data_IF_172699833060
#
_entry.id   IF_172699833060
#
_cell.length_a   1.000
_cell.length_b   1.000
_cell.length_c   1.000
_cell.angle_alpha   90.00
_cell.angle_beta   90.00
_cell.angle_gamma   90.00
#
_symmetry.space_group_name_H-M   'P 1'
#
loop_
_entity.id
_entity.type
_entity.pdbx_description
1 polymer ?
#
# COMPACT_ATOMS: atom_id res chain seq x y z
N UNK A 1 38.46 -19.54 -39.47
CA UNK A 1 39.24 -19.45 -38.21
C UNK A 1 38.29 -17.96 -38.13
N UNK A 2 38.97 -16.86 -38.83
CA UNK A 2 38.31 -15.28 -38.51
C UNK A 2 36.91 -15.29 -38.36
N UNK A 3 36.19 -15.77 -39.12
CA UNK A 3 34.37 -15.35 -38.53
C UNK A 3 33.56 -16.44 -37.42
N UNK A 4 34.50 -17.11 -36.92
CA UNK A 4 34.01 -17.77 -35.28
C UNK A 4 34.65 -16.78 -34.44
N UNK A 5 36.31 -15.75 -34.60
CA UNK A 5 36.04 -15.38 -33.83
C UNK A 5 34.57 -13.84 -33.78
N UNK A 6 34.97 -13.39 -34.99
CA UNK A 6 33.42 -12.33 -35.16
C UNK A 6 32.21 -12.49 -34.36
N UNK A 7 31.88 -13.88 -34.70
CA UNK A 7 30.52 -14.76 -34.25
C UNK A 7 30.68 -14.49 -32.57
N UNK A 8 31.49 -15.02 -31.75
CA UNK A 8 32.31 -15.53 -30.80
C UNK A 8 32.02 -13.88 -30.13
N UNK A 9 32.63 -12.72 -30.50
CA UNK A 9 32.31 -11.32 -30.09
C UNK A 9 31.01 -10.64 -30.31
N UNK A 10 30.28 -10.35 -31.63
CA UNK A 10 29.00 -10.58 -31.22
C UNK A 10 28.07 -10.96 -30.49
N UNK A 11 28.02 -12.41 -30.20
CA UNK A 11 27.58 -12.88 -29.14
C UNK A 11 27.63 -12.24 -27.69
N UNK A 12 28.84 -12.20 -27.11
CA UNK A 12 29.61 -11.79 -25.90
C UNK A 12 28.84 -10.34 -25.97
N UNK A 13 28.84 -9.56 -27.17
CA UNK A 13 28.63 -7.99 -26.64
C UNK A 13 27.56 -7.85 -26.43
N UNK A 14 26.43 -9.17 -27.62
CA UNK A 14 25.16 -8.80 -27.11
C UNK A 14 24.60 -9.36 -26.18
N UNK A 15 25.14 -10.43 -25.55
CA UNK A 15 24.77 -10.94 -24.16
C UNK A 15 25.37 -9.99 -23.76
N UNK A 16 26.46 -9.41 -22.94
CA UNK A 16 26.43 -8.14 -22.55
C UNK A 16 25.71 -6.80 -22.38
N UNK A 17 25.38 -6.59 -23.35
CA UNK A 17 24.04 -5.63 -23.64
C UNK A 17 22.71 -5.85 -23.05
N UNK A 18 22.53 -6.89 -23.43
CA UNK A 18 21.11 -7.64 -22.36
C UNK A 18 21.47 -8.01 -21.22
N UNK A 19 22.18 -8.23 -20.51
CA UNK A 19 22.79 -8.12 -19.17
C UNK A 19 22.79 -7.01 -18.81
N UNK A 20 23.13 -6.02 -19.17
CA UNK A 20 23.25 -4.33 -18.79
C UNK A 20 21.69 -3.72 -19.05
N UNK A 21 21.32 -4.16 -19.82
CA UNK A 21 19.59 -3.98 -19.65
C UNK A 21 19.15 -4.48 -18.95
N UNK A 22 18.98 -5.41 -18.20
CA UNK A 22 18.08 -6.22 -17.78
C UNK A 22 18.43 -5.82 -16.32
N UNK A 23 19.53 -5.28 -16.15
CA UNK A 23 20.03 -5.16 -14.38
C UNK A 23 19.81 -3.91 -14.76
N UNK A 24 18.74 -3.01 -15.12
CA UNK A 24 18.21 -1.70 -15.01
C UNK A 24 16.53 -2.28 -14.59
N UNK A 25 16.50 -3.07 -14.57
CA UNK A 25 15.18 -3.36 -14.65
C UNK A 25 14.50 -3.78 -13.36
N UNK A 26 15.68 -4.60 -12.91
CA UNK A 26 15.93 -5.18 -11.13
C UNK A 26 15.84 -3.86 -10.08
N UNK A 27 16.11 -2.83 -10.51
CA UNK A 27 16.36 -1.61 -9.35
C UNK A 27 15.14 -0.78 -8.59
N UNK A 28 13.86 -1.83 -9.65
CA UNK A 28 12.75 -1.36 -9.29
C UNK A 28 11.50 -2.10 -8.70
N UNK A 29 12.18 -3.24 -8.47
CA UNK A 29 11.37 -4.26 -7.73
C UNK A 29 12.15 -4.40 -6.59
N UNK A 30 12.27 -3.16 -5.51
CA UNK A 30 12.27 -3.42 -4.16
C UNK A 30 11.19 -4.10 -4.06
N UNK A 31 10.88 -5.31 -3.21
CA UNK A 31 10.38 -6.53 -2.90
C UNK A 31 10.30 -5.26 -1.58
N UNK A 32 9.22 -4.75 -1.46
CA UNK A 32 8.55 -4.02 -0.44
C UNK A 32 8.02 -5.58 0.88
N UNK A 33 8.93 -5.72 1.31
CA UNK A 33 8.71 -6.83 2.61
C UNK A 33 7.41 -6.83 3.11
N UNK A 34 6.89 -7.73 2.58
CA UNK A 34 4.80 -7.30 2.52
C UNK A 34 4.12 -7.00 3.79
N UNK A 35 4.59 -6.62 4.80
CA UNK A 35 4.64 -6.69 6.02
C UNK A 35 4.90 -5.45 6.73
N UNK A 36 5.02 -4.02 6.43
CA UNK A 36 5.70 -2.93 6.94
C UNK A 36 5.15 -1.64 6.35
N UNK A 37 3.87 -0.84 7.02
CA UNK A 37 3.64 -0.11 6.61
C UNK A 37 4.86 1.00 6.84
N UNK A 38 4.77 2.37 5.78
CA UNK A 38 6.04 2.93 5.79
C UNK A 38 5.41 4.33 6.96
N UNK A 39 6.49 4.27 8.02
CA UNK A 39 6.47 5.26 8.95
C UNK A 39 5.40 5.28 10.14
N UNK A 40 6.36 5.62 11.37
CA UNK A 40 5.69 5.32 12.66
C UNK A 40 4.71 6.24 12.99
N UNK A 41 4.30 7.02 12.26
CA UNK A 41 2.95 8.09 12.29
C UNK A 41 1.56 7.58 12.07
N UNK A 42 1.27 7.56 13.61
CA UNK A 42 0.15 6.43 12.83
C UNK A 42 -1.18 7.42 12.46
N UNK A 43 -1.00 7.77 11.26
CA UNK A 43 -2.14 8.60 10.56
C UNK A 43 -3.33 7.65 9.68
N UNK A 44 -4.30 7.59 10.39
CA UNK A 44 -5.78 6.68 9.43
C UNK A 44 -6.48 7.55 9.05
N UNK A 45 -6.82 7.60 7.93
CA UNK A 45 -8.13 8.46 7.08
C UNK A 45 -9.07 7.86 6.61
N UNK A 46 -10.41 7.99 6.66
CA UNK A 46 -11.07 6.64 6.68
C UNK A 46 -12.02 8.04 5.51
N UNK A 47 -12.67 7.82 4.08
CA UNK A 47 -13.75 7.82 3.34
C UNK A 47 -15.20 7.14 3.85
N UNK A 48 -16.40 7.86 4.09
CA UNK A 48 -17.20 7.59 4.69
C UNK A 48 -18.34 7.81 3.89
N UNK A 49 -19.54 7.59 4.01
CA UNK A 49 -20.91 8.18 3.90
C UNK A 49 -21.81 7.80 4.86
N UNK A 50 -22.90 8.87 5.16
CA UNK A 50 -24.06 8.46 5.94
C UNK A 50 -24.86 7.13 5.65
N UNK A 51 -25.42 6.50 6.48
CA UNK A 51 -25.90 5.17 6.41
C UNK A 51 -25.52 3.80 6.24
N UNK A 52 -23.93 3.74 6.12
CA UNK A 52 -23.07 2.93 6.06
C UNK A 52 -22.66 1.95 6.52
N UNK A 53 -23.07 0.77 6.56
CA UNK A 53 -23.08 -0.12 7.98
C UNK A 53 -21.70 -0.24 7.87
N UNK A 54 -21.32 -0.65 6.74
CA UNK A 54 -19.73 -1.05 6.87
C UNK A 54 -18.87 0.00 7.03
N UNK A 55 -18.88 1.24 7.03
CA UNK A 55 -18.27 2.34 7.80
C UNK A 55 -18.50 2.29 9.18
N UNK A 56 -19.56 2.73 9.75
CA UNK A 56 -19.75 2.00 10.90
C UNK A 56 -18.92 1.07 11.71
N UNK A 57 -19.16 0.16 11.19
CA UNK A 57 -18.26 -1.27 11.44
C UNK A 57 -16.83 -1.12 11.58
N UNK A 58 -15.96 -0.27 10.30
CA UNK A 58 -14.85 0.26 10.23
C UNK A 58 -14.62 1.07 11.52
N UNK A 59 -15.25 1.93 11.91
CA UNK A 59 -15.13 3.42 12.86
C UNK A 59 -14.82 2.47 14.43
N UNK A 60 -15.54 1.53 14.43
CA UNK A 60 -16.18 0.88 16.00
C UNK A 60 -14.76 0.26 16.00
N UNK A 61 -14.41 -0.32 14.65
CA UNK A 61 -13.06 -1.38 14.97
C UNK A 61 -11.71 -0.48 15.52
N UNK A 62 -11.84 0.58 14.78
CA UNK A 62 -10.62 1.59 14.79
C UNK A 62 -10.36 2.22 16.52
N UNK A 63 -11.70 2.46 16.82
CA UNK A 63 -12.22 2.96 18.15
C UNK A 63 -11.71 1.75 19.04
N UNK A 64 -12.01 0.14 18.12
CA UNK A 64 -11.55 -0.70 19.49
C UNK A 64 -10.31 -0.54 20.06
N UNK A 65 -9.46 -0.34 18.64
CA UNK A 65 -7.73 -0.50 18.69
C UNK A 65 -7.21 0.45 19.25
N UNK A 66 -7.93 1.92 19.68
CA UNK A 66 -7.51 3.18 19.88
C UNK A 66 -6.88 3.78 18.69
N UNK A 67 -6.71 3.47 17.83
CA UNK A 67 -6.55 4.35 17.02
C UNK A 67 -7.02 5.30 16.22
N UNK A 68 -6.63 7.08 16.34
CA UNK A 68 -7.22 7.88 15.92
C UNK A 68 -7.37 7.87 14.50
N UNK A 69 -8.61 8.49 14.29
CA UNK A 69 -8.57 8.89 12.61
C UNK A 69 -9.14 10.30 12.15
N UNK A 70 -9.02 10.62 10.94
CA UNK A 70 -9.70 11.86 9.74
C UNK A 70 -10.87 10.80 9.50
N UNK A 71 -12.18 11.12 9.37
CA UNK A 71 -13.30 11.12 8.45
C UNK A 71 -13.44 11.85 7.50
N UNK A 72 -13.42 11.76 6.07
CA UNK A 72 -14.11 12.22 5.00
C UNK A 72 -15.22 11.65 4.54
N UNK A 73 -16.35 12.46 4.78
CA UNK A 73 -17.52 12.12 4.43
C UNK A 73 -18.20 12.62 2.78
N UNK A 74 -18.12 11.61 1.70
CA UNK A 74 -17.97 11.86 0.30
C UNK A 74 -19.45 11.54 -0.33
N UNK A 75 -20.07 11.56 0.92
CA UNK A 75 -22.02 11.60 0.63
C UNK A 75 -22.31 12.93 -0.54
N UNK A 76 -22.14 14.10 -0.05
CA UNK A 76 -22.97 15.37 -0.91
C UNK A 76 -21.61 15.70 -1.74
N UNK A 77 -20.66 15.37 -2.04
CA UNK A 77 -19.57 15.54 -2.69
C UNK A 77 -19.34 14.61 -3.82
N UNK A 78 -19.20 15.24 -5.15
CA UNK A 78 -19.60 14.04 -6.32
C UNK A 78 -17.96 14.18 -6.81
N UNK A 79 -17.24 15.37 -6.34
CA UNK A 79 -15.98 15.78 -6.46
C UNK A 79 -15.20 14.58 -5.71
N UNK A 80 -14.93 15.19 -4.80
CA UNK A 80 -14.63 13.79 -3.38
C UNK A 80 -14.75 12.22 -3.63
N UNK A 81 -16.00 11.89 -4.01
CA UNK A 81 -16.29 10.44 -4.58
C UNK A 81 -15.41 10.51 -5.87
N UNK A 82 -15.50 11.19 -7.22
CA UNK A 82 -14.38 10.94 -8.19
C UNK A 82 -12.78 10.89 -7.61
N UNK A 83 -12.52 11.70 -6.99
CA UNK A 83 -10.98 11.69 -6.51
C UNK A 83 -10.98 10.36 -5.53
N UNK A 84 -11.86 9.77 -4.75
CA UNK A 84 -11.53 8.52 -3.88
C UNK A 84 -11.43 7.32 -5.45
N UNK A 85 -12.37 7.04 -6.52
CA UNK A 85 -12.41 6.24 -7.59
C UNK A 85 -10.99 6.34 -8.00
N UNK A 86 -10.85 7.48 -8.52
CA UNK A 86 -9.28 7.81 -9.19
C UNK A 86 -8.57 7.14 -8.02
N UNK A 87 -8.21 7.35 -6.71
CA UNK A 87 -7.31 7.09 -5.90
C UNK A 87 -6.91 5.50 -5.75
N UNK A 88 -8.14 4.81 -5.77
CA UNK A 88 -8.78 3.68 -5.20
C UNK A 88 -8.67 2.39 -6.14
N UNK A 89 -9.03 2.87 -7.26
CA UNK A 89 -10.14 2.77 -8.12
C UNK A 89 -11.02 1.87 -7.73
N UNK A 90 -12.02 2.33 -6.50
CA UNK A 90 -12.90 1.66 -6.28
C UNK A 90 -13.93 3.11 -5.72
N UNK A 91 -15.43 2.73 -5.74
CA UNK A 91 -16.61 3.38 -6.16
C UNK A 91 -17.40 3.04 -4.87
N UNK A 92 -16.75 2.49 -3.87
CA UNK A 92 -17.01 1.73 -2.48
C UNK A 92 -17.06 2.47 -1.30
N UNK A 93 -17.53 2.62 -0.32
CA UNK A 93 -17.37 3.32 0.93
C UNK A 93 -17.43 2.06 2.33
N UNK A 94 -16.53 2.04 3.27
CA UNK A 94 -15.84 3.15 3.40
C UNK A 94 -14.17 2.34 2.71
N UNK A 95 -13.41 3.33 2.62
CA UNK A 95 -12.17 3.17 1.72
C UNK A 95 -11.27 3.85 3.08
N UNK A 96 -9.85 2.89 3.17
CA UNK A 96 -9.17 2.92 4.46
C UNK A 96 -7.81 3.43 4.33
N UNK A 97 -7.25 4.07 4.58
CA UNK A 97 -5.32 4.57 4.63
C UNK A 97 -4.60 4.69 6.23
N UNK A 98 -3.91 4.01 6.04
CA UNK A 98 -2.92 4.02 7.35
C UNK A 98 -1.54 4.77 7.22
N UNK A 99 -1.21 5.54 6.83
CA UNK A 99 0.11 5.85 6.79
C UNK A 99 0.30 6.21 5.28
N UNK A 100 -1.03 6.89 4.92
CA UNK A 100 -0.45 7.22 3.18
C UNK A 100 -0.91 5.47 2.52
N UNK A 101 -1.30 4.54 3.48
CA UNK A 101 -1.19 3.25 2.76
C UNK A 101 -2.46 2.61 2.43
N UNK A 102 -3.41 2.56 1.17
CA UNK A 102 -4.78 2.01 0.83
C UNK A 102 -5.14 0.48 1.52
N UNK A 103 -5.45 0.94 2.68
CA UNK A 103 -5.73 -0.71 3.10
C UNK A 103 -7.01 -1.35 2.33
N UNK A 104 -8.00 -0.58 1.89
CA UNK A 104 -9.61 -1.04 1.11
C UNK A 104 -10.59 -0.76 2.07
N UNK A 105 -11.69 -1.53 2.17
CA UNK A 105 -12.57 -1.78 2.84
C UNK A 105 -12.72 -2.40 4.66
N UNK A 106 -13.81 -2.61 4.93
CA UNK A 106 -14.16 -2.81 6.21
C UNK A 106 -13.61 -4.04 6.53
N UNK A 107 -14.01 -4.89 5.04
CA UNK A 107 -13.32 -6.43 5.25
C UNK A 107 -11.66 -6.81 5.51
N UNK A 108 -11.09 -5.82 4.41
CA UNK A 108 -9.77 -5.19 4.32
C UNK A 108 -9.32 -5.63 5.84
N UNK A 109 -9.64 -4.06 6.37
CA UNK A 109 -9.03 -4.22 7.68
C UNK A 109 -9.61 -4.68 8.66
N UNK A 110 -10.42 -5.76 8.64
CA UNK A 110 -11.02 -6.79 9.55
C UNK A 110 -9.45 -7.79 9.47
N UNK A 111 -9.72 -8.02 8.25
CA UNK A 111 -8.50 -9.01 8.04
C UNK A 111 -6.83 -8.80 8.38
N UNK A 112 -6.51 -7.21 8.32
CA UNK A 112 -5.73 -6.96 8.60
C UNK A 112 -5.38 -7.42 10.00
N UNK A 113 -6.36 -6.62 10.83
CA UNK A 113 -6.27 -6.89 12.15
C UNK A 113 -6.97 -8.41 12.53
N UNK A 114 -7.32 -8.85 12.19
CA UNK A 114 -7.59 -10.54 12.32
C UNK A 114 -5.73 -11.24 12.40
N UNK A 115 -5.34 -11.40 11.25
CA UNK A 115 -4.20 -11.85 11.05
C UNK A 115 -2.90 -11.39 12.40
N UNK A 116 -3.05 -10.04 12.64
CA UNK A 116 -2.00 -9.51 13.72
C UNK A 116 -1.27 -8.83 13.35
N UNK A 117 -1.05 -7.89 12.07
CA UNK A 117 -0.10 -7.11 11.33
C UNK A 117 -0.28 -6.30 11.56
N UNK A 118 -1.65 -5.54 12.05
CA UNK A 118 -1.77 -4.30 12.65
C UNK A 118 -1.20 -3.99 13.85
N UNK A 119 -1.43 -4.90 14.79
CA UNK A 119 -0.76 -5.75 16.19
C UNK A 119 0.61 -5.27 16.04
N UNK A 120 0.99 -5.78 15.25
CA UNK A 120 2.70 -5.83 14.88
C UNK A 120 3.40 -4.46 14.86
N UNK A 121 2.66 -3.85 13.39
CA UNK A 121 2.84 -2.82 13.14
C UNK A 121 3.03 -1.77 14.56
N UNK A 122 2.13 -1.54 15.12
CA UNK A 122 1.58 -0.69 16.12
C UNK A 122 2.92 -1.00 17.35
N UNK A 123 3.22 -2.13 17.73
CA UNK A 123 4.01 -2.50 18.36
C UNK A 123 5.93 -2.45 18.44
N UNK A 124 6.21 -1.79 16.86
CA UNK A 124 7.41 -1.92 15.97
C UNK A 124 7.15 -0.18 16.28
N UNK A 125 6.30 0.51 16.14
CA UNK A 125 6.56 1.76 16.33
C UNK A 125 6.59 2.37 18.06
N UNK A 126 5.70 2.05 18.75
CA UNK A 126 6.54 2.11 20.05
C UNK A 126 7.43 1.93 20.25
N UNK A 127 8.08 0.88 19.59
CA UNK A 127 9.89 0.34 20.15
C UNK A 127 10.73 1.97 19.27
N UNK A 128 10.45 2.16 18.53
CA UNK A 128 11.08 3.14 17.71
C UNK A 128 11.13 4.60 18.43
N UNK A 129 9.84 5.07 19.27
CA UNK A 129 9.59 6.25 20.03
C UNK A 129 10.81 5.84 20.95
N UNK A 130 10.81 5.55 21.48
CA UNK A 130 11.61 4.79 22.98
C UNK A 130 13.02 5.08 22.97
N UNK A 131 13.61 5.04 21.30
CA UNK A 131 15.17 5.40 21.23
C UNK A 131 15.35 7.02 21.17
#
# INVERSE_FOLDING_TARGET
>A
MRYILLIVTFVILGLGGYFLLNSRYEEKYEVMEEDTFPGCEESVLIYTSPYCKYCTNAKKLLDDLKMPYEEVDVHNSTSKRAELAQKTGRNTVPQIYINDHHVGGFDDLKALNDSGKLKKFRETCDLEQLK
#
